data_IF_960121575371
#
_entry.id   IF_960121575371
#
_cell.length_a   1.000
_cell.length_b   1.000
_cell.length_c   1.000
_cell.angle_alpha   90.00
_cell.angle_beta   90.00
_cell.angle_gamma   90.00
#
_symmetry.space_group_name_H-M   'P 1'
#
loop_
_entity.id
_entity.type
_entity.pdbx_description
1 polymer ?
#
# COMPACT_ATOMS: atom_id res chain seq x y z
N UNK A 1 16.21 6.07 -58.04
CA UNK A 1 16.42 5.82 -56.18
C UNK A 1 16.86 7.62 -56.10
N UNK A 2 15.65 8.34 -55.42
CA UNK A 2 16.45 9.60 -54.78
C UNK A 2 16.58 9.65 -53.54
N UNK A 3 17.76 9.77 -53.50
CA UNK A 3 18.79 10.07 -52.28
C UNK A 3 18.34 11.31 -51.62
N UNK A 4 17.75 10.81 -50.60
CA UNK A 4 17.26 12.06 -49.82
C UNK A 4 18.49 12.48 -48.93
N UNK A 5 19.02 13.45 -49.11
CA UNK A 5 19.92 14.58 -48.80
C UNK A 5 19.52 14.89 -47.74
N UNK A 6 19.94 14.10 -46.11
CA UNK A 6 19.55 14.88 -44.60
C UNK A 6 20.13 15.79 -44.59
N UNK A 7 20.28 17.33 -43.70
CA UNK A 7 20.88 18.09 -43.68
C UNK A 7 21.58 17.60 -42.34
N UNK A 8 23.08 17.46 -42.60
CA UNK A 8 24.27 17.27 -40.96
C UNK A 8 23.69 17.93 -39.74
N UNK A 9 22.79 18.65 -39.91
CA UNK A 9 22.49 19.13 -38.76
C UNK A 9 21.16 18.43 -37.66
N UNK A 10 20.30 17.49 -38.66
CA UNK A 10 19.43 16.65 -37.96
C UNK A 10 19.78 15.36 -37.96
N UNK A 11 21.02 15.35 -38.73
CA UNK A 11 22.09 13.96 -37.98
C UNK A 11 22.67 14.05 -36.64
N UNK A 12 23.19 15.12 -36.40
CA UNK A 12 24.00 15.77 -35.25
C UNK A 12 22.66 15.75 -34.20
N UNK A 13 21.95 16.01 -34.13
CA UNK A 13 20.49 16.40 -33.36
C UNK A 13 20.01 15.15 -32.61
N UNK A 14 19.93 14.03 -34.00
CA UNK A 14 19.43 13.04 -33.80
C UNK A 14 20.28 12.25 -33.09
N UNK A 15 21.62 11.81 -33.02
CA UNK A 15 22.87 12.07 -32.80
C UNK A 15 22.61 12.20 -30.81
N UNK A 16 23.11 13.03 -30.77
CA UNK A 16 22.20 13.85 -29.40
C UNK A 16 21.60 13.66 -28.76
N UNK A 17 20.59 13.39 -29.32
CA UNK A 17 19.34 12.85 -28.68
C UNK A 17 19.30 11.37 -28.05
N UNK A 18 20.22 10.70 -28.86
CA UNK A 18 19.98 9.35 -28.94
C UNK A 18 21.17 8.72 -27.96
N UNK A 19 22.25 9.76 -27.71
CA UNK A 19 23.24 9.50 -26.44
C UNK A 19 22.64 10.39 -25.04
N UNK A 20 21.89 11.20 -25.58
CA UNK A 20 21.00 11.52 -24.12
C UNK A 20 19.68 10.35 -23.31
N UNK A 21 19.28 9.51 -24.06
CA UNK A 21 18.37 8.86 -24.27
C UNK A 21 19.25 7.78 -23.92
N UNK A 22 20.25 7.68 -24.56
CA UNK A 22 21.56 5.81 -23.94
C UNK A 22 22.54 6.28 -22.85
N UNK A 23 22.32 7.57 -21.99
CA UNK A 23 22.91 8.26 -21.07
C UNK A 23 21.82 8.17 -19.80
N UNK A 24 20.27 8.80 -20.18
CA UNK A 24 19.47 8.42 -19.09
C UNK A 24 18.63 7.25 -19.08
N UNK A 25 18.86 5.89 -19.76
CA UNK A 25 18.98 4.54 -19.78
C UNK A 25 19.64 4.01 -19.35
N UNK A 26 21.08 4.43 -18.92
CA UNK A 26 22.33 4.01 -18.46
C UNK A 26 22.11 4.74 -17.19
N UNK A 27 21.38 5.43 -16.38
CA UNK A 27 21.49 5.91 -15.39
C UNK A 27 20.52 5.21 -14.66
N UNK A 28 21.75 4.25 -14.19
CA UNK A 28 21.15 3.71 -12.73
C UNK A 28 19.63 3.04 -12.79
N UNK A 29 19.49 1.66 -13.43
CA UNK A 29 18.70 0.68 -12.23
C UNK A 29 19.36 0.32 -11.33
N UNK A 30 19.11 1.07 -10.09
CA UNK A 30 20.21 0.48 -9.06
C UNK A 30 19.38 -0.90 -8.91
N UNK A 31 19.99 -2.19 -8.54
CA UNK A 31 19.09 -3.45 -8.49
C UNK A 31 18.04 -3.17 -7.52
N UNK A 32 17.12 -3.66 -7.08
CA UNK A 32 16.51 -3.53 -6.32
C UNK A 32 16.23 -4.65 -5.59
N UNK A 33 16.70 -6.13 -5.78
CA UNK A 33 17.24 -6.95 -5.15
C UNK A 33 18.42 -7.81 -5.27
N UNK A 34 19.24 -7.65 -4.86
CA UNK A 34 20.77 -8.41 -4.64
C UNK A 34 20.21 -9.98 -4.17
N UNK A 35 21.55 -10.93 -5.17
CA UNK A 35 21.51 -11.74 -4.04
C UNK A 35 23.08 -11.82 -4.15
N UNK A 36 23.75 -11.97 -3.15
CA UNK A 36 25.13 -11.94 -2.65
C UNK A 36 25.72 -13.32 -3.00
N UNK A 37 26.45 -13.64 -4.10
CA UNK A 37 27.29 -14.44 -4.41
C UNK A 37 29.02 -14.44 -4.10
N UNK A 38 28.96 -14.48 -2.79
CA UNK A 38 30.19 -14.31 -2.38
C UNK A 38 30.32 -15.85 -1.62
N UNK A 39 31.38 -16.50 -2.09
CA UNK A 39 31.68 -17.90 -1.97
C UNK A 39 31.97 -17.74 -0.18
N UNK A 40 30.97 -17.97 0.72
CA UNK A 40 30.68 -18.41 1.67
C UNK A 40 29.96 -19.28 1.95
N UNK A 41 30.61 -20.33 3.12
CA UNK A 41 29.49 -21.82 3.19
C UNK A 41 27.79 -20.99 3.56
N UNK A 42 27.27 -21.94 2.83
CA UNK A 42 26.12 -21.39 3.50
C UNK A 42 24.55 -21.13 2.25
N UNK A 43 23.30 -20.64 3.03
CA UNK A 43 22.55 -20.18 1.67
C UNK A 43 22.70 -18.94 1.51
N UNK A 44 22.64 -18.64 0.07
CA UNK A 44 22.85 -16.89 0.04
C UNK A 44 21.73 -15.86 0.26
N UNK A 45 22.64 -14.51 0.82
CA UNK A 45 21.93 -13.33 1.27
C UNK A 45 21.32 -12.38 0.13
N UNK A 46 19.80 -12.46 0.54
CA UNK A 46 19.04 -11.17 -0.04
C UNK A 46 19.13 -10.15 0.42
N UNK A 47 20.09 -9.15 -0.53
CA UNK A 47 19.64 -7.60 -0.14
C UNK A 47 18.91 -6.86 -0.88
N UNK A 48 17.67 -5.73 -0.31
CA UNK A 48 17.12 -5.44 -0.91
C UNK A 48 17.76 -3.74 -0.62
N UNK A 49 17.50 -3.12 -1.58
CA UNK A 49 17.80 -1.65 -1.88
C UNK A 49 17.29 -1.10 -0.58
N UNK A 50 17.97 0.30 0.07
CA UNK A 50 17.48 0.96 1.42
C UNK A 50 16.40 1.90 0.42
N UNK A 51 16.78 2.33 -0.49
CA UNK A 51 16.31 3.41 -1.38
C UNK A 51 14.77 2.78 -1.74
N UNK A 52 14.58 1.87 -2.30
CA UNK A 52 13.23 0.98 -2.70
C UNK A 52 12.66 0.68 -1.19
N UNK A 53 13.01 -0.30 -0.19
CA UNK A 53 12.28 -0.84 1.31
C UNK A 53 12.13 0.64 1.80
N UNK A 54 12.56 1.84 1.85
CA UNK A 54 12.19 2.74 2.25
C UNK A 54 10.92 3.78 1.96
N UNK A 55 10.90 3.62 0.57
CA UNK A 55 9.96 4.09 -0.34
C UNK A 55 8.73 3.39 -0.44
N UNK A 56 8.83 1.89 -0.10
CA UNK A 56 7.91 1.26 0.22
C UNK A 56 7.37 1.73 1.34
N UNK A 57 8.16 1.78 3.11
CA UNK A 57 7.51 1.98 3.99
C UNK A 57 6.56 3.17 4.09
N UNK A 58 7.21 4.29 2.91
CA UNK A 58 6.39 5.57 2.94
C UNK A 58 4.90 5.45 2.55
N UNK A 59 5.28 4.69 1.73
CA UNK A 59 3.58 4.32 0.86
C UNK A 59 3.18 3.36 1.47
N UNK A 60 2.82 3.12 2.69
CA UNK A 60 2.02 2.93 3.86
C UNK A 60 2.42 1.43 3.63
N UNK A 61 2.65 0.52 2.48
CA UNK A 61 2.38 -1.02 2.54
C UNK A 61 3.05 -1.54 3.31
N UNK A 62 2.46 -2.76 3.36
CA UNK A 62 2.40 -3.56 4.42
C UNK A 62 3.37 -4.64 4.45
N UNK A 63 4.57 -4.97 5.38
CA UNK A 63 5.75 -5.73 4.83
C UNK A 63 5.71 -7.20 4.08
N UNK A 64 4.33 -8.02 4.19
CA UNK A 64 3.66 -9.11 3.63
C UNK A 64 3.35 -8.26 2.41
N UNK A 65 2.95 -7.48 1.62
CA UNK A 65 2.76 -7.22 0.19
C UNK A 65 4.00 -6.83 -0.07
N UNK A 66 4.87 -5.74 0.92
CA UNK A 66 6.60 -5.63 -0.07
C UNK A 66 7.38 -7.13 -0.30
N UNK A 67 6.87 -7.70 0.96
CA UNK A 67 7.60 -9.42 0.60
C UNK A 67 7.21 -10.26 -0.68
N UNK A 68 5.78 -10.22 -0.82
CA UNK A 68 4.97 -10.37 -2.05
C UNK A 68 5.41 -9.90 -3.71
N UNK A 69 5.61 -8.21 -3.77
CA UNK A 69 6.13 -7.86 -4.50
C UNK A 69 7.51 -8.11 -4.98
N UNK A 70 8.42 -8.17 -4.24
CA UNK A 70 9.75 -9.06 -3.81
C UNK A 70 10.60 -10.23 -4.27
N UNK A 71 9.29 -10.99 -4.21
CA UNK A 71 9.47 -12.61 -4.13
C UNK A 71 10.19 -12.99 -3.18
N UNK A 72 10.34 -12.46 -1.69
CA UNK A 72 11.19 -12.70 -0.83
C UNK A 72 10.39 -12.76 0.71
N UNK A 73 10.47 -13.72 1.68
CA UNK A 73 10.14 -14.08 2.79
C UNK A 73 9.91 -12.74 3.72
N UNK A 74 8.73 -12.60 4.44
CA UNK A 74 8.50 -11.27 5.32
C UNK A 74 9.90 -10.92 6.28
N UNK A 75 10.07 -11.87 6.54
CA UNK A 75 11.57 -12.50 7.26
C UNK A 75 12.69 -11.87 6.85
N UNK A 76 13.16 -11.92 5.59
CA UNK A 76 14.45 -11.57 5.13
C UNK A 76 14.07 -9.31 5.01
N UNK A 77 12.50 -8.79 4.87
CA UNK A 77 12.29 -7.40 5.18
C UNK A 77 12.52 -7.32 6.40
N UNK A 78 11.98 -7.95 7.34
CA UNK A 78 12.42 -7.28 8.66
C UNK A 78 13.38 -7.73 9.15
N UNK A 79 14.65 -8.49 8.67
CA UNK A 79 15.75 -8.29 8.91
C UNK A 79 16.50 -7.06 8.13
N UNK A 80 16.16 -6.93 6.99
CA UNK A 80 16.93 -5.86 6.29
C UNK A 80 16.57 -4.11 6.94
N UNK A 81 15.03 -4.48 7.29
CA UNK A 81 14.94 -3.04 7.98
C UNK A 81 15.71 -3.19 9.52
N UNK A 82 15.52 -4.20 9.83
CA UNK A 82 16.58 -3.72 11.37
C UNK A 82 17.95 -3.51 11.17
N UNK A 83 18.65 -4.09 10.00
CA UNK A 83 19.95 -3.77 9.47
C UNK A 83 19.99 -2.37 9.27
N UNK A 84 18.98 -1.87 8.69
CA UNK A 84 19.21 -0.76 7.87
C UNK A 84 18.53 0.21 9.75
N UNK A 85 18.37 0.22 10.49
CA UNK A 85 17.00 1.07 11.51
C UNK A 85 15.96 1.73 11.03
N UNK A 86 14.93 1.04 9.67
CA UNK A 86 14.52 1.24 9.19
C UNK A 86 12.93 0.81 10.07
N UNK A 87 11.91 1.61 10.50
CA UNK A 87 10.77 1.48 11.56
C UNK A 87 9.42 2.08 10.93
N UNK A 88 8.23 1.40 10.62
CA UNK A 88 7.26 1.88 10.58
C UNK A 88 6.90 3.02 11.52
N UNK A 89 7.23 2.96 12.40
CA UNK A 89 7.02 3.92 13.79
C UNK A 89 7.18 5.32 13.53
N UNK A 90 8.39 5.63 13.02
CA UNK A 90 8.90 6.79 12.51
C UNK A 90 7.83 7.40 11.48
N UNK A 91 7.39 7.02 10.78
CA UNK A 91 7.12 7.21 9.53
C UNK A 91 5.21 7.88 9.99
N UNK A 92 5.16 7.52 11.05
CA UNK A 92 3.17 7.79 11.71
C UNK A 92 3.17 9.44 11.93
N UNK A 93 2.38 9.93 11.83
CA UNK A 93 2.34 11.33 11.73
C UNK A 93 2.08 12.01 13.22
N UNK A 94 2.72 13.32 13.12
CA UNK A 94 3.02 14.23 14.75
C UNK A 94 1.84 14.47 14.62
N UNK A 95 0.58 14.49 13.92
CA UNK A 95 -0.84 15.44 14.13
C UNK A 95 -0.91 15.18 15.33
N UNK A 96 -1.96 16.16 16.24
CA UNK A 96 -2.25 16.17 17.39
C UNK A 96 -4.07 15.77 17.16
N UNK A 97 -4.24 15.37 18.88
CA UNK A 97 -5.71 14.01 18.79
C UNK A 97 -6.34 15.25 18.58
N UNK A 98 -6.44 17.09 18.69
CA UNK A 98 -7.45 18.10 17.94
C UNK A 98 -7.15 17.93 16.63
N UNK A 99 -6.19 17.89 16.17
CA UNK A 99 -6.18 17.69 14.98
C UNK A 99 -6.86 17.05 13.91
N UNK A 100 -6.45 15.65 14.39
CA UNK A 100 -6.99 14.40 14.55
C UNK A 100 -8.35 14.28 14.55
N UNK A 101 -9.11 15.00 15.49
CA UNK A 101 -10.57 15.03 15.38
C UNK A 101 -11.00 15.59 14.53
N UNK A 102 -10.87 16.85 14.46
CA UNK A 102 -10.91 17.90 13.08
C UNK A 102 -11.02 17.55 11.95
N UNK A 103 -9.88 16.43 11.87
CA UNK A 103 -9.47 15.84 10.15
C UNK A 103 -10.78 14.49 10.07
N UNK A 104 -10.78 13.91 11.15
CA UNK A 104 -12.25 12.66 11.00
C UNK A 104 -13.64 13.75 11.13
N UNK A 105 -14.17 14.77 11.36
CA UNK A 105 -14.97 15.42 11.30
C UNK A 105 -15.32 15.82 10.03
N UNK A 106 -14.16 16.32 9.09
CA UNK A 106 -14.30 16.93 7.51
C UNK A 106 -14.53 15.34 6.96
N UNK A 107 -13.94 14.38 7.09
CA UNK A 107 -13.62 13.08 6.58
C UNK A 107 -15.60 12.52 6.48
N UNK A 108 -16.10 12.54 7.93
CA UNK A 108 -17.41 12.49 8.40
C UNK A 108 -18.53 12.90 7.43
N UNK A 109 -18.69 13.93 7.77
CA UNK A 109 -19.13 15.16 6.71
C UNK A 109 -19.39 14.77 5.39
N UNK A 110 -18.29 13.99 4.79
CA UNK A 110 -18.28 13.63 3.32
C UNK A 110 -19.01 12.42 3.07
N UNK A 111 -18.83 11.84 4.03
CA UNK A 111 -18.79 10.18 3.96
C UNK A 111 -19.37 9.64 5.83
N UNK A 112 -20.71 9.89 5.71
CA UNK A 112 -21.25 10.18 7.22
C UNK A 112 -21.19 8.16 8.11
N UNK A 113 -20.97 7.76 7.16
CA UNK A 113 -21.27 5.99 7.42
C UNK A 113 -19.88 5.81 7.54
N UNK A 114 -18.69 6.41 6.86
CA UNK A 114 -17.63 5.51 7.31
C UNK A 114 -16.85 5.11 8.42
N UNK A 115 -16.63 3.71 8.52
CA UNK A 115 -16.10 3.11 9.73
C UNK A 115 -15.09 3.25 9.83
N UNK A 116 -14.31 2.54 10.53
CA UNK A 116 -12.48 2.67 11.26
C UNK A 116 -11.58 2.31 9.62
N UNK A 117 -11.94 1.29 9.02
CA UNK A 117 -10.96 0.90 8.05
C UNK A 117 -11.10 2.25 6.86
N UNK A 118 -12.51 2.65 6.39
CA UNK A 118 -12.56 3.60 5.34
C UNK A 118 -11.71 5.19 5.90
N UNK A 119 -11.96 5.36 7.30
CA UNK A 119 -11.49 6.82 8.20
C UNK A 119 -9.79 6.30 7.75
N UNK A 120 -9.15 5.44 8.05
CA UNK A 120 -7.84 5.30 8.12
C UNK A 120 -7.54 5.46 6.29
N UNK A 121 -7.76 4.79 5.93
CA UNK A 121 -7.94 5.05 3.86
C UNK A 121 -7.86 6.85 3.46
N UNK A 122 -8.99 7.77 4.32
CA UNK A 122 -8.98 8.70 3.95
C UNK A 122 -7.84 9.67 4.62
N UNK A 123 -7.44 9.12 5.58
CA UNK A 123 -6.72 10.02 6.49
C UNK A 123 -5.04 9.76 5.32
N UNK A 124 -5.02 8.65 5.52
CA UNK A 124 -3.37 8.07 4.12
C UNK A 124 -3.77 8.95 2.89
N UNK A 125 -4.90 8.80 2.57
CA UNK A 125 -4.85 9.83 1.40
C UNK A 125 -4.71 11.00 1.75
N UNK A 126 -5.05 11.70 2.52
CA UNK A 126 -4.89 12.86 3.04
C UNK A 126 -3.23 13.56 3.47
N UNK A 127 -2.51 12.60 3.44
CA UNK A 127 -1.74 12.05 3.94
C UNK A 127 -1.05 12.42 5.11
N UNK A 128 -1.56 11.87 6.16
CA UNK A 128 -1.66 11.18 7.25
C UNK A 128 -1.61 9.95 7.93
N UNK A 129 -0.41 9.31 8.24
CA UNK A 129 -0.37 8.23 8.88
C UNK A 129 -0.52 7.98 10.43
N UNK A 130 -1.50 7.77 10.62
CA UNK A 130 -2.17 7.46 11.80
C UNK A 130 -2.10 6.27 12.79
N UNK A 131 -1.87 5.69 14.12
CA UNK A 131 -1.89 4.48 14.48
C UNK A 131 -3.46 4.06 14.81
N UNK A 132 -3.89 3.11 14.61
CA UNK A 132 -5.20 2.43 14.61
C UNK A 132 -5.89 2.68 15.95
N UNK A 133 -4.95 2.81 17.27
CA UNK A 133 -6.22 3.24 18.47
C UNK A 133 -6.56 4.51 18.72
N UNK A 134 -5.29 5.38 17.90
CA UNK A 134 -5.89 6.80 18.12
C UNK A 134 -6.96 6.99 17.06
N UNK A 135 -6.77 6.90 16.05
CA UNK A 135 -8.11 6.80 14.51
C UNK A 135 -9.25 6.00 15.61
N UNK A 136 -9.31 5.16 16.46
CA UNK A 136 -10.40 4.69 16.93
C UNK A 136 -11.05 5.40 17.92
N UNK A 137 -10.07 5.93 19.52
CA UNK A 137 -10.01 7.15 20.36
C UNK A 137 -10.80 8.34 19.49
N UNK A 138 -10.40 8.80 18.40
CA UNK A 138 -10.87 9.65 17.87
C UNK A 138 -12.34 9.58 17.40
N UNK A 139 -12.75 8.38 16.99
CA UNK A 139 -13.68 8.60 16.42
C UNK A 139 -14.68 8.42 17.27
N UNK A 140 -14.19 7.47 18.48
CA UNK A 140 -15.23 7.89 19.89
C UNK A 140 -15.12 8.80 20.30
N UNK A 141 -14.38 10.17 20.34
CA UNK A 141 -14.76 11.38 20.95
C UNK A 141 -15.71 11.88 19.62
N UNK A 142 -15.68 11.87 18.55
CA UNK A 142 -16.39 12.67 17.38
C UNK A 142 -17.70 12.25 17.34
N UNK A 143 -18.03 10.62 16.62
CA UNK A 143 -19.08 10.39 16.37
C UNK A 143 -19.83 8.45 17.26
N UNK A 144 -19.37 8.77 18.74
CA UNK A 144 -20.21 8.09 19.79
C UNK A 144 -21.64 7.23 19.26
N UNK A 145 -22.32 8.35 18.73
CA UNK A 145 -23.56 8.13 18.28
C UNK A 145 -23.78 7.61 16.80
N UNK A 146 -23.05 7.68 16.32
CA UNK A 146 -22.94 7.00 14.62
C UNK A 146 -22.02 5.81 14.57
N UNK A 147 -21.65 5.47 15.68
CA UNK A 147 -21.00 4.18 15.41
C UNK A 147 -21.64 3.07 16.29
N UNK A 148 -22.51 3.95 17.47
CA UNK A 148 -23.35 3.11 18.37
C UNK A 148 -24.90 2.36 17.03
N UNK A 149 -25.11 3.65 16.53
CA UNK A 149 -26.14 3.79 15.22
C UNK A 149 -25.71 2.47 14.38
N UNK A 150 -24.26 2.32 13.66
CA UNK A 150 -23.88 1.25 13.34
C UNK A 150 -24.26 -0.21 13.66
N UNK A 151 -23.46 0.02 15.19
CA UNK A 151 -23.95 -1.12 15.79
C UNK A 151 -24.95 -1.75 16.26
N UNK A 152 -26.01 -1.09 15.95
CA UNK A 152 -27.67 -1.44 16.11
C UNK A 152 -28.17 -1.51 14.88
N UNK A 153 -27.54 -0.81 13.79
CA UNK A 153 -28.53 -1.11 12.60
C UNK A 153 -27.49 -1.84 11.87
N UNK A 154 -26.37 -2.21 11.70
CA UNK A 154 -25.74 -3.62 11.40
C UNK A 154 -26.74 -5.08 12.58
N UNK A 155 -28.20 -4.88 12.34
CA UNK A 155 -29.18 -5.75 12.84
C UNK A 155 -28.34 -7.03 12.41
N UNK A 156 -27.67 -7.90 13.45
CA UNK A 156 -27.33 -9.06 13.12
C UNK A 156 -28.05 -10.02 12.26
N UNK A 157 -27.18 -9.88 10.70
CA UNK A 157 -27.62 -10.77 9.74
C UNK A 157 -28.72 -12.06 10.75
N UNK A 158 -29.57 -11.69 10.46
CA UNK A 158 -30.32 -13.26 10.51
C UNK A 158 -30.17 -14.10 9.68
N UNK A 159 -29.06 -14.63 10.22
CA UNK A 159 -28.97 -16.53 9.09
C UNK A 159 -30.02 -16.82 9.10
N UNK A 160 -30.87 -17.17 8.00
CA UNK A 160 -32.29 -18.22 8.03
C UNK A 160 -31.29 -19.71 8.37
N UNK A 161 -31.98 -20.75 9.23
CA UNK A 161 -31.95 -22.04 9.02
C UNK A 161 -32.70 -22.41 8.06
N UNK A 162 -32.20 -23.22 7.44
CA UNK A 162 -32.95 -24.03 6.15
C UNK A 162 -33.17 -25.09 6.73
N UNK A 163 -34.48 -25.69 6.38
CA UNK A 163 -34.33 -26.89 7.18
C UNK A 163 -35.12 -27.68 5.15
N UNK A 164 -34.31 -28.69 5.03
CA UNK A 164 -34.79 -29.15 3.51
C UNK A 164 -34.84 -30.67 3.68
N UNK A 165 -35.48 -31.32 2.84
CA UNK A 165 -36.11 -32.67 2.68
C UNK A 165 -35.55 -33.57 2.00
N UNK A 166 -34.42 -33.18 1.29
CA UNK A 166 -33.18 -33.73 0.65
C UNK A 166 -32.18 -33.02 -0.36
N UNK A 167 -31.07 -33.57 -0.52
CA UNK A 167 -30.10 -33.07 -0.53
C UNK A 167 -30.54 -31.96 -1.85
N UNK A 168 -29.74 -30.59 -2.05
CA UNK A 168 -29.69 -29.97 -3.65
C UNK A 168 -31.12 -29.44 -3.47
N UNK A 169 -32.36 -29.24 -2.71
CA UNK A 169 -33.47 -28.63 -2.88
C UNK A 169 -33.09 -27.83 -2.29
N UNK A 170 -32.10 -26.74 -2.11
CA UNK A 170 -32.04 -25.41 -1.59
C UNK A 170 -30.47 -24.70 -1.85
N UNK A 171 -30.47 -24.43 -3.20
CA UNK A 171 -29.23 -23.35 -3.18
C UNK A 171 -29.43 -21.63 -3.33
N UNK A 172 -28.02 -21.43 -2.33
CA UNK A 172 -27.95 -20.25 -1.27
C UNK A 172 -27.17 -19.76 -2.32
N UNK A 173 -27.30 -18.69 -3.21
CA UNK A 173 -26.03 -17.73 -4.13
C UNK A 173 -25.71 -16.60 -2.96
N UNK A 174 -24.49 -17.01 -2.26
CA UNK A 174 -23.85 -16.24 -1.67
C UNK A 174 -23.22 -14.93 -2.36
N UNK A 175 -23.86 -13.50 -2.91
CA UNK A 175 -23.18 -12.43 -3.45
C UNK A 175 -22.47 -11.76 -3.01
N UNK A 176 -20.95 -12.82 -2.36
CA UNK A 176 -20.04 -12.58 -1.90
C UNK A 176 -18.77 -11.99 -3.26
N UNK A 177 -19.20 -10.31 -3.18
CA UNK A 177 -18.65 -9.46 -4.23
C UNK A 177 -17.03 -9.59 -3.59
N UNK A 178 -16.33 -10.21 -2.91
CA UNK A 178 -15.11 -9.60 -2.78
C UNK A 178 -14.04 -10.73 -3.68
N UNK A 179 -15.26 -11.41 -4.58
CA UNK A 179 -14.09 -12.81 -5.54
C UNK A 179 -14.39 -12.23 -6.93
N UNK A 180 -14.56 -10.55 -7.20
CA UNK A 180 -14.55 -10.39 -8.45
C UNK A 180 -13.61 -9.44 -8.09
#
# INVERSE_FOLDING_TARGET
>A
STIFDVPSDILETLMDLQQKISAALSQEVTPVLTRECGGGRGRPKFTVSEEMLSRFIEMCLPVSCIANILGVSQSTIFRRMRDLGLSVKTTYSTISDNELDNAILAIKRRLPNAGYRMMKGCLQADGHRVQWNRIKESMHRVDAPGILERMTQLGCIVRRSYFVQSPLSLVHIDTNHKLI
#
